data_IF_363686702582
#
_entry.id   IF_363686702582
#
_cell.length_a   1.000
_cell.length_b   1.000
_cell.length_c   1.000
_cell.angle_alpha   90.00
_cell.angle_beta   90.00
_cell.angle_gamma   90.00
#
_symmetry.space_group_name_H-M   'P 1'
#
loop_
_entity.id
_entity.type
_entity.pdbx_description
1 polymer ?
#
# COMPACT_ATOMS: atom_id res chain seq x y z
N UNK A 1 8.46 5.05 5.09
CA UNK A 1 7.55 5.17 5.97
C UNK A 1 7.31 6.87 6.31
N UNK A 2 7.85 7.27 7.53
CA UNK A 2 7.41 8.06 8.05
C UNK A 2 7.10 9.76 7.39
N UNK A 3 7.75 9.90 5.90
CA UNK A 3 7.70 11.14 5.22
C UNK A 3 6.13 10.79 4.37
N UNK A 4 5.55 9.40 4.23
CA UNK A 4 4.35 9.64 4.03
C UNK A 4 2.88 9.78 4.89
N UNK A 5 3.53 9.34 6.54
CA UNK A 5 2.90 9.36 7.18
C UNK A 5 2.81 11.35 7.60
N UNK A 6 3.75 11.73 7.26
CA UNK A 6 3.77 13.53 7.67
C UNK A 6 3.06 14.28 6.78
N UNK A 7 3.26 13.63 5.38
CA UNK A 7 2.39 13.85 4.25
C UNK A 7 1.35 13.92 4.26
N UNK A 8 0.87 12.99 4.45
CA UNK A 8 -0.67 12.17 4.63
C UNK A 8 -1.51 13.31 5.76
N UNK A 9 -0.75 13.26 7.12
CA UNK A 9 -0.96 14.51 7.89
C UNK A 9 -1.06 15.76 7.78
N UNK A 10 -0.27 16.06 7.46
CA UNK A 10 -0.05 17.50 6.52
C UNK A 10 -1.19 18.09 5.84
N UNK A 11 -1.45 16.98 4.55
CA UNK A 11 -2.18 17.12 3.63
C UNK A 11 -4.05 17.10 4.84
N UNK A 12 -4.39 16.40 5.45
CA UNK A 12 -5.52 16.30 6.09
C UNK A 12 -5.84 17.35 7.36
N UNK A 13 -4.74 17.52 7.86
CA UNK A 13 -4.33 18.97 8.88
C UNK A 13 -4.52 20.38 7.69
N UNK A 14 -4.10 20.00 7.03
CA UNK A 14 -4.05 21.59 6.10
C UNK A 14 -5.61 21.71 5.96
N UNK A 15 -6.23 20.52 5.62
CA UNK A 15 -7.45 20.82 4.58
C UNK A 15 -8.17 20.88 5.39
N UNK A 16 -8.25 20.71 6.75
CA UNK A 16 -9.18 20.64 8.02
C UNK A 16 -8.72 22.94 8.21
N UNK A 17 -7.52 22.85 8.25
CA UNK A 17 -7.05 24.15 8.91
C UNK A 17 -7.79 25.32 7.30
N UNK A 18 -7.83 24.68 6.56
CA UNK A 18 -8.45 25.74 5.22
C UNK A 18 -9.75 25.79 5.45
N UNK A 19 -10.55 24.87 5.57
CA UNK A 19 -12.05 24.78 5.90
C UNK A 19 -12.23 25.58 7.20
N UNK A 20 -11.32 25.86 8.38
CA UNK A 20 -11.53 26.15 9.63
C UNK A 20 -11.59 27.76 8.93
N UNK A 21 -10.18 28.23 8.32
CA UNK A 21 -10.30 29.59 7.92
C UNK A 21 -11.21 30.19 6.47
N UNK A 22 -11.64 28.84 6.24
CA UNK A 22 -12.51 29.90 5.20
C UNK A 22 -14.39 30.39 6.22
N UNK A 23 -13.95 29.14 7.02
CA UNK A 23 -15.47 29.43 8.16
C UNK A 23 -15.38 30.47 8.78
N UNK A 24 -14.03 30.50 9.24
CA UNK A 24 -13.88 32.07 10.28
C UNK A 24 -13.78 33.50 9.12
N UNK A 25 -13.61 33.08 7.59
CA UNK A 25 -13.80 34.55 6.54
C UNK A 25 -15.03 34.61 6.67
N UNK A 26 -16.04 33.63 6.44
CA UNK A 26 -17.71 34.40 6.23
C UNK A 26 -18.37 33.08 6.63
N UNK A 27 -18.65 34.36 7.74
CA UNK A 27 -20.21 34.29 8.77
C UNK A 27 -21.23 34.47 8.41
N UNK A 28 -21.62 34.20 6.96
CA UNK A 28 -22.86 33.99 6.09
C UNK A 28 -24.13 32.22 6.46
N UNK A 29 -24.88 32.27 7.14
CA UNK A 29 -25.45 31.14 6.73
C UNK A 29 -25.47 30.39 5.58
N UNK A 30 -26.39 31.46 5.02
CA UNK A 30 -26.44 31.27 3.62
C UNK A 30 -25.65 30.85 2.74
N UNK A 31 -24.22 30.60 2.69
CA UNK A 31 -23.23 30.06 2.66
C UNK A 31 -22.74 28.96 2.76
N UNK A 32 -23.73 28.16 3.56
CA UNK A 32 -23.67 27.04 4.37
C UNK A 32 -23.68 25.38 3.33
N UNK A 33 -21.93 24.95 2.72
CA UNK A 33 -21.82 24.04 2.43
C UNK A 33 -21.03 23.23 2.96
N UNK A 34 -21.00 21.95 3.51
CA UNK A 34 -20.38 21.08 3.66
C UNK A 34 -18.83 20.53 3.03
N UNK A 35 -17.86 20.44 3.59
CA UNK A 35 -17.15 20.13 2.53
C UNK A 35 -17.01 18.73 1.70
N UNK A 36 -17.30 17.69 2.39
CA UNK A 36 -18.23 16.06 1.86
C UNK A 36 -19.56 16.18 1.68
N UNK A 37 -20.19 17.09 1.52
CA UNK A 37 -21.52 17.24 1.01
C UNK A 37 -22.43 17.12 2.51
N UNK A 38 -23.65 17.79 1.75
CA UNK A 38 -24.83 17.81 3.07
C UNK A 38 -25.76 16.56 3.50
N UNK A 39 -25.75 16.63 4.65
CA UNK A 39 -26.49 15.15 5.34
C UNK A 39 -27.83 15.60 5.41
N UNK A 40 -28.78 15.24 4.41
CA UNK A 40 -30.19 15.73 4.52
C UNK A 40 -31.27 15.16 5.56
N UNK A 41 -30.79 14.23 6.52
CA UNK A 41 -31.33 14.22 8.00
C UNK A 41 -31.03 15.03 9.28
N UNK A 42 -30.50 15.83 8.56
CA UNK A 42 -30.30 17.09 9.92
C UNK A 42 -30.38 18.00 9.72
N UNK A 43 -30.96 19.23 9.88
CA UNK A 43 -31.66 20.54 9.94
C UNK A 43 -30.23 21.44 10.55
N UNK A 44 -29.24 21.69 9.47
CA UNK A 44 -27.81 22.59 9.31
C UNK A 44 -28.46 23.88 10.10
N UNK A 45 -29.58 24.44 9.45
CA UNK A 45 -29.68 26.23 9.29
C UNK A 45 -30.09 26.41 10.94
N UNK A 46 -29.56 25.96 11.83
CA UNK A 46 -29.09 26.26 13.41
C UNK A 46 -27.81 26.07 14.12
N UNK A 47 -27.45 26.65 14.41
CA UNK A 47 -25.83 26.52 15.37
C UNK A 47 -26.68 25.97 16.14
N UNK A 48 -26.12 25.07 17.17
CA UNK A 48 -25.06 23.92 16.99
C UNK A 48 -24.49 23.27 16.05
N UNK A 49 -25.70 22.67 15.30
CA UNK A 49 -25.69 21.43 14.40
C UNK A 49 -25.16 21.05 13.30
N UNK A 50 -25.13 22.39 12.67
CA UNK A 50 -23.55 21.89 11.87
C UNK A 50 -22.61 22.08 12.38
N UNK A 51 -21.98 22.88 13.38
CA UNK A 51 -20.73 22.57 13.82
C UNK A 51 -20.59 20.97 14.63
N UNK A 52 -21.10 19.99 14.52
CA UNK A 52 -21.08 18.59 15.63
C UNK A 52 -21.28 18.24 14.12
N UNK A 53 -21.81 18.33 12.86
CA UNK A 53 -21.63 17.62 11.28
C UNK A 53 -20.48 17.90 11.28
N UNK A 54 -19.73 18.93 10.79
CA UNK A 54 -18.49 19.57 10.46
C UNK A 54 -17.31 18.56 11.06
N UNK A 55 -17.39 18.48 12.25
CA UNK A 55 -16.28 17.89 13.55
C UNK A 55 -16.19 16.45 12.86
N UNK A 56 -17.80 15.84 12.56
CA UNK A 56 -17.93 14.35 12.69
C UNK A 56 -17.20 14.48 11.11
N UNK A 57 -17.82 14.62 10.29
CA UNK A 57 -17.24 14.50 8.61
C UNK A 57 -15.37 14.53 8.81
N UNK A 58 -14.96 15.95 9.40
CA UNK A 58 -13.40 15.90 9.84
C UNK A 58 -13.00 14.94 10.41
N UNK A 59 -13.42 14.32 11.33
CA UNK A 59 -13.45 12.87 12.21
C UNK A 59 -12.92 11.58 10.67
N UNK A 60 -14.08 11.64 10.69
CA UNK A 60 -14.66 10.40 9.90
C UNK A 60 -13.35 10.04 8.50
N UNK A 61 -13.24 11.80 7.49
CA UNK A 61 -11.91 11.48 6.78
C UNK A 61 -10.77 11.84 7.43
N UNK A 62 -10.77 11.99 8.50
CA UNK A 62 -9.23 11.77 9.41
C UNK A 62 -9.22 9.66 8.89
N UNK A 63 -9.96 9.73 9.94
CA UNK A 63 -9.95 8.06 10.07
C UNK A 63 -9.65 7.09 8.35
N UNK A 64 -10.33 7.74 7.46
CA UNK A 64 -10.68 6.77 5.93
C UNK A 64 -9.11 7.07 5.68
N UNK A 65 -8.92 8.31 5.78
CA UNK A 65 -7.37 8.50 5.49
C UNK A 65 -5.88 7.71 6.09
N UNK A 66 -5.95 7.83 7.53
CA UNK A 66 -5.18 6.87 8.00
C UNK A 66 -5.54 5.43 8.38
N UNK A 67 -6.88 4.72 7.65
CA UNK A 67 -7.01 3.18 7.77
C UNK A 67 -6.26 3.32 6.11
N UNK A 68 -6.96 3.77 5.09
CA UNK A 68 -6.15 3.37 3.72
C UNK A 68 -4.58 3.62 4.00
N UNK A 69 -4.38 4.69 4.29
CA UNK A 69 -2.34 4.77 4.63
C UNK A 69 -1.58 3.61 4.98
N UNK A 70 -2.64 2.93 6.07
CA UNK A 70 -1.98 1.93 6.70
C UNK A 70 -2.13 0.58 5.55
N UNK A 71 -2.69 0.45 5.15
CA UNK A 71 -3.46 -0.46 3.96
C UNK A 71 -2.48 -0.43 3.52
N UNK A 72 -1.73 0.43 2.34
CA UNK A 72 -1.07 0.67 1.39
C UNK A 72 0.48 0.26 1.97
N UNK A 73 0.99 0.70 3.25
CA UNK A 73 2.34 0.66 4.36
C UNK A 73 2.53 -0.20 4.57
N UNK A 74 1.47 -1.43 5.18
CA UNK A 74 1.74 -2.88 5.30
C UNK A 74 1.87 -3.57 3.95
N UNK A 75 0.77 -3.62 3.22
CA UNK A 75 0.96 -4.43 1.40
C UNK A 75 2.32 -4.03 1.60
N UNK A 76 3.40 -2.50 1.20
CA UNK A 76 4.68 -2.38 1.01
C UNK A 76 5.68 -3.30 1.90
N UNK A 77 5.58 -3.05 2.99
CA UNK A 77 6.21 -3.67 3.83
C UNK A 77 6.18 -5.33 4.24
N UNK A 78 5.17 -6.12 3.52
CA UNK A 78 5.07 -7.09 3.24
C UNK A 78 5.94 -7.25 1.92
N UNK A 79 5.81 -6.71 0.86
CA UNK A 79 6.00 -6.82 -0.37
C UNK A 79 8.14 -6.89 -0.14
N UNK A 80 8.26 -5.59 0.59
CA UNK A 80 9.69 -5.38 1.42
C UNK A 80 10.47 -6.55 2.17
N UNK A 81 9.52 -7.32 3.07
CA UNK A 81 9.92 -7.94 4.09
C UNK A 81 10.11 -9.43 2.99
N UNK A 82 9.47 -10.08 2.27
CA UNK A 82 9.40 -11.36 1.52
C UNK A 82 10.78 -10.93 0.49
N UNK A 83 11.10 -9.81 0.13
CA UNK A 83 11.90 -9.26 -1.02
C UNK A 83 13.11 -9.42 -0.01
N UNK A 84 13.15 -9.44 1.38
CA UNK A 84 14.24 -9.54 1.75
C UNK A 84 14.97 -11.09 2.71
N UNK A 85 13.41 -11.77 2.91
CA UNK A 85 13.53 -13.28 3.20
C UNK A 85 13.95 -14.13 1.92
N UNK A 86 13.87 -13.92 0.56
CA UNK A 86 14.29 -14.46 -0.61
C UNK A 86 15.53 -14.28 -0.74
N UNK A 87 16.09 -13.11 -0.60
CA UNK A 87 17.46 -11.95 -0.68
C UNK A 87 18.46 -12.85 0.68
N UNK A 88 17.96 -13.36 1.79
CA UNK A 88 18.78 -13.96 2.92
C UNK A 88 18.53 -15.46 2.43
N UNK A 89 17.89 -16.28 1.53
CA UNK A 89 17.31 -17.31 1.59
C UNK A 89 18.95 -17.72 0.37
N UNK A 90 18.60 -16.71 -1.04
CA UNK A 90 19.28 -16.44 -1.80
C UNK A 90 21.06 -16.81 -1.45
N UNK A 91 21.40 -15.65 -0.24
CA UNK A 91 22.70 -16.11 0.40
C UNK A 91 23.13 -17.05 0.91
N UNK A 92 22.23 -17.41 1.55
CA UNK A 92 22.31 -19.07 2.86
C UNK A 92 22.79 -20.36 1.91
N UNK A 93 21.84 -20.34 1.03
CA UNK A 93 22.03 -21.33 -0.33
C UNK A 93 23.21 -21.40 -0.99
N UNK A 94 23.75 -19.85 -1.46
CA UNK A 94 24.79 -19.56 -2.04
C UNK A 94 26.18 -20.05 -0.85
N UNK A 95 26.06 -19.67 0.49
CA UNK A 95 27.33 -20.02 1.01
C UNK A 95 27.28 -21.57 1.46
N UNK A 96 26.20 -22.65 1.54
CA UNK A 96 26.57 -23.91 1.36
C UNK A 96 27.07 -24.47 -0.38
N UNK A 97 26.74 -24.24 -0.80
CA UNK A 97 27.26 -24.20 -2.15
C UNK A 97 28.92 -24.13 -2.43
N UNK A 98 29.34 -22.76 -1.52
CA UNK A 98 30.82 -22.41 -1.45
C UNK A 98 31.39 -23.61 -0.72
N UNK A 99 31.02 -23.71 0.74
CA UNK A 99 31.39 -24.92 1.95
C UNK A 99 31.71 -25.85 1.33
N UNK A 100 30.83 -26.82 0.69
CA UNK A 100 31.05 -28.12 0.14
C UNK A 100 31.01 -27.96 -1.21
N UNK A 101 32.31 -27.18 -1.86
CA UNK A 101 32.54 -26.69 -2.89
C UNK A 101 34.38 -26.95 -2.51
N UNK A 102 34.50 -26.00 -1.35
CA UNK A 102 36.05 -25.84 -0.62
C UNK A 102 36.39 -27.16 0.19
N UNK A 103 35.26 -27.80 0.78
CA UNK A 103 35.62 -29.08 1.59
C UNK A 103 36.43 -30.22 0.33
N UNK A 104 35.30 -30.37 -0.72
CA UNK A 104 35.57 -31.06 -2.28
C UNK A 104 37.17 -30.98 -2.50
N UNK A 105 37.52 -29.77 -2.46
CA UNK A 105 38.79 -29.48 -3.39
C UNK A 105 40.03 -29.62 -2.00
N UNK A 106 39.65 -29.93 -1.55
CA UNK A 106 40.58 -31.05 -0.38
C UNK A 106 40.99 -32.07 -0.85
N UNK A 107 39.09 -32.32 -0.43
CA UNK A 107 40.37 -34.35 -0.93
C UNK A 107 40.07 -34.86 -2.38
N UNK A 108 39.43 -33.89 -3.21
CA UNK A 108 39.69 -35.22 -4.65
C UNK A 108 40.84 -34.31 -4.87
N UNK A 109 42.01 -35.52 -5.36
CA UNK A 109 43.40 -35.02 -6.13
C UNK A 109 42.84 -36.31 -7.40
N UNK A 110 42.29 -37.30 -7.22
CA UNK A 110 41.62 -38.08 -8.40
C UNK A 110 40.50 -38.26 -9.07
N UNK A 111 40.86 -38.77 -10.13
CA UNK A 111 39.45 -38.70 -11.27
C UNK A 111 38.33 -37.57 -11.77
N UNK A 112 38.31 -37.29 -12.97
CA UNK A 112 38.10 -36.44 -13.21
C UNK A 112 36.45 -35.95 -13.82
N UNK A 113 35.67 -36.99 -14.05
CA UNK A 113 34.13 -37.50 -14.37
C UNK A 113 33.14 -36.84 -13.32
N UNK A 114 33.22 -37.66 -12.59
CA UNK A 114 32.19 -37.79 -11.26
C UNK A 114 32.42 -36.55 -10.46
N UNK A 115 33.59 -35.85 -10.06
CA UNK A 115 33.41 -34.40 -9.45
C UNK A 115 32.62 -33.33 -10.38
N UNK A 116 32.74 -33.48 -11.93
CA UNK A 116 31.77 -32.67 -12.27
C UNK A 116 30.91 -33.01 -12.83
N UNK A 117 30.14 -33.90 -12.74
CA UNK A 117 28.80 -34.81 -12.42
C UNK A 117 27.99 -34.16 -10.60
N UNK A 118 29.08 -34.21 -9.96
CA UNK A 118 28.63 -33.88 -8.91
C UNK A 118 28.37 -32.66 -8.47
N UNK A 119 29.18 -31.54 -8.93
CA UNK A 119 29.15 -29.93 -9.34
C UNK A 119 27.98 -29.74 -10.00
N UNK A 120 28.03 -30.19 -11.16
CA UNK A 120 26.16 -29.89 -11.88
C UNK A 120 25.21 -29.97 -11.27
N UNK A 121 25.04 -31.64 -10.24
CA UNK A 121 23.72 -31.77 -9.48
C UNK A 121 23.38 -30.47 -8.52
N UNK A 122 24.33 -30.40 -7.61
CA UNK A 122 24.49 -29.54 -6.66
C UNK A 122 24.31 -27.79 -7.49
N UNK A 123 24.34 -28.05 -8.47
CA UNK A 123 23.80 -26.44 -9.20
C UNK A 123 22.26 -26.76 -9.27
N UNK A 124 21.88 -27.42 -10.08
CA UNK A 124 20.82 -28.05 -10.34
C UNK A 124 19.60 -27.66 -9.33
N UNK A 125 19.86 -29.08 -8.47
CA UNK A 125 19.13 -28.53 -6.65
C UNK A 125 19.12 -27.55 -6.16
N UNK A 126 20.15 -26.15 -6.19
CA UNK A 126 20.20 -25.33 -6.22
C UNK A 126 19.42 -24.56 -6.32
N UNK A 127 19.45 -24.46 -8.02
CA UNK A 127 18.20 -23.84 -8.76
C UNK A 127 16.93 -24.08 -8.42
N UNK A 128 16.52 -25.36 -8.73
CA UNK A 128 15.33 -26.04 -8.72
C UNK A 128 14.48 -25.74 -7.13
N UNK A 129 15.61 -25.47 -5.85
CA UNK A 129 15.32 -25.38 -4.45
C UNK A 129 14.78 -23.46 -4.63
N UNK A 130 15.83 -22.78 -5.42
CA UNK A 130 15.48 -21.44 -4.75
C UNK A 130 14.22 -20.99 -6.24
N UNK A 131 14.04 -21.50 -6.96
CA UNK A 131 12.80 -22.03 -8.07
C UNK A 131 11.39 -21.89 -7.52
N UNK A 132 11.12 -23.01 -6.68
CA UNK A 132 10.29 -23.42 -5.47
C UNK A 132 9.79 -22.48 -4.93
N UNK A 133 10.68 -21.78 -3.65
CA UNK A 133 10.33 -20.57 -3.32
C UNK A 133 9.63 -19.39 -3.96
N UNK A 134 10.47 -19.22 -5.22
CA UNK A 134 9.94 -17.88 -5.95
C UNK A 134 8.38 -18.16 -6.79
N UNK A 135 8.40 -19.32 -6.92
CA UNK A 135 6.99 -19.76 -7.38
C UNK A 135 5.64 -19.55 -6.58
N UNK A 136 6.07 -20.15 -4.95
CA UNK A 136 4.92 -19.70 -4.30
C UNK A 136 4.99 -18.36 -3.17
N UNK A 137 6.40 -17.46 -3.70
CA UNK A 137 6.31 -16.07 -3.17
C UNK A 137 5.64 -15.10 -4.31
N UNK A 138 5.71 -15.74 -5.66
CA UNK A 138 5.08 -14.72 -6.91
C UNK A 138 3.49 -15.23 -6.93
N UNK A 139 3.24 -16.36 -6.40
CA UNK A 139 1.64 -17.03 -6.28
C UNK A 139 0.97 -15.56 -5.27
N UNK A 140 1.77 -15.47 -3.85
CA UNK A 140 1.68 -14.76 -2.96
C UNK A 140 1.35 -13.30 -2.97
N UNK A 141 2.51 -12.73 -3.98
CA UNK A 141 2.74 -11.61 -4.82
C UNK A 141 1.32 -10.80 -5.41
N UNK A 142 1.14 -12.01 -6.47
CA UNK A 142 0.42 -11.55 -7.69
C UNK A 142 -0.94 -11.56 -6.95
N UNK A 143 -1.52 -12.15 -5.73
CA UNK A 143 -2.89 -12.45 -4.57
C UNK A 143 -2.70 -10.90 -4.16
N UNK A 144 -1.89 -10.34 -3.46
CA UNK A 144 -1.93 -9.20 -2.74
C UNK A 144 -1.88 -8.15 -3.66
N UNK A 145 -0.79 -8.15 -5.19
CA UNK A 145 -1.24 -6.49 -5.68
C UNK A 145 -2.60 -6.97 -6.55
N UNK A 146 -3.02 -7.96 -7.12
CA UNK A 146 -3.71 -8.25 -7.71
C UNK A 146 -5.25 -7.31 -6.28
N UNK A 147 -5.14 -7.81 -5.04
CA UNK A 147 -6.44 -7.53 -4.30
C UNK A 147 -6.11 -5.87 -3.93
N UNK A 148 -4.47 -4.99 -3.93
CA UNK A 148 -4.76 -3.98 -3.60
C UNK A 148 -5.03 -3.15 -5.07
N UNK A 149 -4.74 -3.51 -6.20
CA UNK A 149 -5.17 -3.02 -7.57
C UNK A 149 -6.49 -2.84 -7.78
N UNK A 150 -7.45 -3.91 -7.76
CA UNK A 150 -8.81 -4.37 -7.59
C UNK A 150 -9.33 -3.20 -6.78
N UNK A 151 -9.20 -3.19 -5.33
CA UNK A 151 -9.33 -2.34 -3.80
C UNK A 151 -9.13 -0.73 -4.54
N UNK A 152 -8.23 -0.56 -5.20
CA UNK A 152 -8.03 1.02 -5.78
C UNK A 152 -8.88 0.98 -7.02
N UNK A 153 -9.06 0.80 -7.95
CA UNK A 153 -9.87 0.59 -9.05
C UNK A 153 -11.49 0.59 -8.73
N UNK A 154 -12.15 0.25 -7.73
CA UNK A 154 -13.21 0.07 -7.53
C UNK A 154 -13.61 1.06 -7.22
N UNK A 155 -12.53 2.13 -6.06
CA UNK A 155 -12.63 3.43 -5.40
C UNK A 155 -12.23 4.62 -6.24
N UNK A 156 -11.48 5.02 -7.46
CA UNK A 156 -11.19 4.95 -8.26
C UNK A 156 -12.69 5.65 -9.02
N UNK A 157 -13.06 4.32 -9.54
CA UNK A 157 -14.56 4.36 -10.59
C UNK A 157 -15.67 4.87 -9.94
N UNK A 158 -15.87 4.67 -8.68
CA UNK A 158 -17.02 5.42 -7.56
C UNK A 158 -16.24 6.79 -7.94
N UNK A 159 -15.43 7.55 -7.13
CA UNK A 159 -14.72 8.64 -7.53
C UNK A 159 -15.46 9.65 -8.64
N UNK A 160 -14.59 8.83 -9.85
CA UNK A 160 -15.05 9.40 -10.83
C UNK A 160 -16.59 9.30 -11.57
N UNK A 161 -17.17 8.03 -11.35
CA UNK A 161 -18.56 8.63 -11.43
C UNK A 161 -19.79 9.92 -10.64
N UNK A 162 -19.08 9.93 -9.05
CA UNK A 162 -19.44 11.21 -8.54
C UNK A 162 -19.28 11.87 -8.75
N UNK A 163 -18.05 12.29 -9.35
CA UNK A 163 -17.32 13.66 -9.82
C UNK A 163 -17.73 14.16 -11.48
N UNK A 164 -18.51 13.25 -11.65
CA UNK A 164 -19.10 13.42 -13.79
C UNK A 164 -20.49 13.84 -13.34
N UNK A 165 -21.60 13.26 -12.33
CA UNK A 165 -22.27 13.68 -12.05
C UNK A 165 -22.97 14.99 -11.46
N UNK A 166 -21.71 15.11 -10.73
CA UNK A 166 -22.16 16.73 -10.11
C UNK A 166 -21.27 17.57 -10.91
N UNK A 167 -20.64 17.34 -12.16
CA UNK A 167 -20.02 18.23 -13.24
C UNK A 167 -21.44 18.37 -14.12
N UNK A 168 -21.95 17.41 -14.52
CA UNK A 168 -23.29 17.91 -15.06
C UNK A 168 -24.38 18.16 -14.85
N UNK A 169 -24.49 18.25 -13.28
CA UNK A 169 -25.77 18.85 -12.27
C UNK A 169 -25.18 20.67 -12.49
N UNK A 170 -23.85 20.99 -12.99
CA UNK A 170 -23.65 22.25 -12.84
C UNK A 170 -23.22 22.86 -14.26
N UNK A 171 -23.60 21.65 -15.36
CA UNK A 171 -23.82 22.36 -17.05
C UNK A 171 -25.13 22.43 -17.17
N UNK A 172 -25.76 21.72 -16.40
CA UNK A 172 -27.53 22.24 -16.75
C UNK A 172 -28.54 22.97 -16.18
N UNK A 173 -27.93 23.53 -15.58
CA UNK A 173 -28.11 24.84 -14.78
C UNK A 173 -27.71 26.43 -14.56
#
# INVERSE_FOLDING_TARGET
TSIYWFCGGCCVLGTILYSLFERLTHSDYHYWQLPYGQLTFVNMTCSPNFEIVWCYQCVSVWLVAVTYTSIDALVAAILAHACYQFKILQNCVRSYGKTDHETKKVENTTDSSDGLQATLKKIVDYHTAIFDVIEEMEGIFNKLLLTQFSGTLCFLCISIYQATEVRFLKLNK
#
